data_IF_311752056596
#
_entry.id   IF_311752056596
#
_cell.length_a   1.000
_cell.length_b   1.000
_cell.length_c   1.000
_cell.angle_alpha   90.00
_cell.angle_beta   90.00
_cell.angle_gamma   90.00
#
_symmetry.space_group_name_H-M   'P 1'
#
loop_
_entity.id
_entity.type
_entity.pdbx_description
1 polymer ?
#
# COMPACT_ATOMS: atom_id res chain seq x y z
N UNK A 1 20.20 23.10 14.38
CA UNK A 1 19.24 22.41 13.76
C UNK A 1 18.96 21.18 13.52
N UNK A 2 19.58 20.68 12.33
CA UNK A 2 19.47 19.32 11.65
C UNK A 2 19.76 18.37 13.16
N UNK A 3 20.46 18.09 13.70
CA UNK A 3 20.74 17.60 15.02
C UNK A 3 19.45 17.15 15.66
N UNK A 4 18.70 18.21 16.43
CA UNK A 4 17.61 18.31 17.45
C UNK A 4 16.05 17.83 15.88
N UNK A 5 16.30 18.23 14.80
CA UNK A 5 14.90 17.35 13.63
C UNK A 5 15.72 16.56 13.75
N UNK A 6 16.54 15.94 13.56
CA UNK A 6 17.45 14.51 13.52
C UNK A 6 16.46 13.81 14.92
N UNK A 7 16.89 14.41 16.07
CA UNK A 7 16.93 13.64 17.51
C UNK A 7 15.12 13.41 17.39
N UNK A 8 13.95 14.22 17.01
CA UNK A 8 12.90 14.29 17.40
C UNK A 8 12.59 13.38 16.18
N UNK A 9 12.63 13.77 14.72
CA UNK A 9 12.38 12.59 14.14
C UNK A 9 12.72 10.62 14.82
N UNK A 10 13.97 10.45 14.79
CA UNK A 10 14.20 9.22 15.64
C UNK A 10 13.22 8.94 16.67
N UNK A 11 13.29 9.93 17.52
CA UNK A 11 11.67 9.67 19.33
C UNK A 11 10.14 9.01 18.36
N UNK A 12 10.13 10.40 17.21
CA UNK A 12 8.88 10.18 16.65
C UNK A 12 8.53 8.97 15.81
N UNK A 13 9.58 8.33 15.00
CA UNK A 13 9.54 7.34 14.19
C UNK A 13 9.85 6.05 15.30
N UNK A 14 10.81 5.94 16.35
CA UNK A 14 10.00 4.97 17.63
C UNK A 14 8.66 5.10 18.02
N UNK A 15 7.42 6.11 18.43
CA UNK A 15 6.80 5.83 19.07
C UNK A 15 5.55 5.80 17.58
N UNK A 16 5.72 5.66 16.88
CA UNK A 16 5.18 5.25 15.68
C UNK A 16 5.56 3.50 15.42
N UNK A 17 6.71 3.08 15.43
CA UNK A 17 6.98 1.48 15.50
C UNK A 17 6.55 1.02 16.90
N UNK A 18 6.26 1.68 17.96
CA UNK A 18 5.94 1.39 19.59
C UNK A 18 4.43 1.51 19.41
N UNK A 19 3.66 1.59 18.58
CA UNK A 19 1.40 1.76 18.59
C UNK A 19 1.05 0.87 19.57
N UNK A 20 1.66 -0.37 19.35
CA UNK A 20 0.86 -1.43 20.91
C UNK A 20 1.10 -0.90 21.53
N UNK A 21 2.68 -1.07 22.27
CA UNK A 21 2.46 -0.59 23.80
C UNK A 21 2.48 0.64 24.10
N UNK A 22 2.09 1.52 23.48
CA UNK A 22 2.46 2.96 23.38
C UNK A 22 0.34 3.32 23.35
N UNK A 23 -0.28 2.38 22.82
CA UNK A 23 -1.89 2.47 22.80
C UNK A 23 -1.86 4.03 21.91
N UNK A 24 -1.39 4.13 21.11
CA UNK A 24 -0.92 5.74 20.58
C UNK A 24 -1.36 5.45 18.90
N UNK A 25 -2.30 5.90 18.62
CA UNK A 25 -2.26 5.71 16.73
C UNK A 25 -1.44 6.16 15.76
N UNK A 26 -0.70 5.68 15.08
CA UNK A 26 0.65 5.39 14.54
C UNK A 26 0.22 6.72 13.50
N UNK A 27 -0.48 7.31 12.74
CA UNK A 27 -1.12 8.02 11.79
C UNK A 27 -1.15 9.80 12.34
N UNK A 28 -1.83 9.53 13.71
CA UNK A 28 -1.45 10.57 14.94
C UNK A 28 -0.50 11.02 14.90
N UNK A 29 0.38 10.22 15.35
CA UNK A 29 1.69 10.21 16.07
C UNK A 29 2.88 10.68 14.20
N UNK A 30 2.52 10.25 13.45
CA UNK A 30 3.06 10.42 11.99
C UNK A 30 2.98 12.21 12.25
N UNK A 31 1.90 12.65 12.02
CA UNK A 31 1.16 13.98 11.90
C UNK A 31 2.12 14.99 12.52
N UNK A 32 1.38 14.77 14.39
CA UNK A 32 2.39 15.39 14.53
C UNK A 32 3.89 15.25 14.67
N UNK A 33 5.02 14.69 14.48
CA UNK A 33 6.57 14.61 14.52
C UNK A 33 6.28 15.51 12.95
N UNK A 34 5.57 15.00 11.70
CA UNK A 34 5.85 16.28 10.66
C UNK A 34 5.37 17.67 11.11
N UNK A 35 4.45 17.84 11.64
CA UNK A 35 3.87 19.83 12.05
C UNK A 35 5.17 19.81 13.14
N UNK A 36 5.48 19.09 14.00
CA UNK A 36 6.72 19.91 15.15
C UNK A 36 7.62 19.57 14.21
N UNK A 37 8.64 18.87 13.34
CA UNK A 37 9.63 18.86 12.45
C UNK A 37 9.99 20.14 11.47
N UNK A 38 8.62 20.43 11.24
CA UNK A 38 8.53 21.72 10.08
C UNK A 38 8.18 22.81 11.05
N UNK A 39 7.64 22.86 12.24
CA UNK A 39 7.93 23.94 12.92
C UNK A 39 9.20 24.55 13.43
N UNK A 40 10.05 23.37 13.79
CA UNK A 40 11.50 23.63 14.30
C UNK A 40 11.85 24.08 13.04
N UNK A 41 11.96 23.59 11.67
CA UNK A 41 12.70 24.07 10.70
C UNK A 41 12.23 25.59 10.19
N UNK A 42 10.65 25.48 10.26
CA UNK A 42 10.57 27.11 10.02
C UNK A 42 11.22 28.29 11.13
N UNK A 43 11.77 27.76 12.17
CA UNK A 43 11.55 28.81 13.55
C UNK A 43 13.08 28.93 13.60
N UNK A 44 13.86 27.92 12.88
CA UNK A 44 15.66 28.38 12.58
C UNK A 44 15.76 28.91 10.92
N UNK A 45 14.73 29.13 10.42
CA UNK A 45 15.23 29.56 9.28
C UNK A 45 14.94 30.96 9.23
N UNK A 46 15.91 31.88 8.77
CA UNK A 46 15.23 33.73 8.82
C UNK A 46 14.50 33.52 7.41
N UNK A 47 14.91 32.47 6.49
CA UNK A 47 13.98 33.46 5.50
C UNK A 47 12.62 32.38 5.14
N UNK A 48 11.96 33.05 5.75
CA UNK A 48 10.39 32.51 5.54
C UNK A 48 9.57 32.27 4.49
N UNK A 49 9.88 32.92 3.29
CA UNK A 49 9.70 33.03 1.55
C UNK A 49 10.18 31.23 1.50
N UNK A 50 11.09 31.05 1.84
CA UNK A 50 12.00 29.58 1.18
C UNK A 50 11.45 28.48 2.04
N UNK A 51 10.78 28.98 3.33
CA UNK A 51 9.92 27.85 3.82
C UNK A 51 8.94 27.77 3.58
N UNK A 52 7.98 28.75 2.92
CA UNK A 52 6.61 28.20 2.35
C UNK A 52 6.55 28.13 1.23
N UNK A 53 7.32 28.21 0.44
CA UNK A 53 7.75 27.76 -1.04
C UNK A 53 7.74 25.83 -0.85
N UNK A 54 8.91 25.84 0.27
CA UNK A 54 9.04 24.66 -0.01
C UNK A 54 8.23 23.65 1.10
N UNK A 55 7.21 24.65 1.48
CA UNK A 55 6.08 23.74 2.51
C UNK A 55 4.79 23.35 1.50
N UNK A 56 5.01 24.90 0.39
CA UNK A 56 3.90 24.68 -0.34
C UNK A 56 4.22 23.42 -1.43
N UNK A 57 5.30 23.83 -2.04
CA UNK A 57 5.73 22.74 -2.91
C UNK A 57 5.51 20.68 -2.20
N UNK A 58 5.91 20.68 -0.93
CA UNK A 58 5.83 19.15 -0.75
C UNK A 58 4.64 18.62 -0.14
N UNK A 59 3.37 19.90 0.23
CA UNK A 59 2.44 20.02 -0.10
C UNK A 59 1.17 19.58 -1.25
N UNK A 60 1.88 20.14 -2.43
CA UNK A 60 1.51 19.89 -3.62
C UNK A 60 1.38 18.58 -4.01
N UNK A 61 2.64 17.95 -3.61
CA UNK A 61 3.41 16.77 -3.88
C UNK A 61 2.63 15.14 -3.18
N UNK A 62 2.38 15.83 -1.71
CA UNK A 62 1.23 14.92 -1.19
C UNK A 62 0.23 15.01 -1.53
N UNK A 63 -0.45 15.87 -2.12
CA UNK A 63 -1.90 16.03 -2.89
C UNK A 63 -2.24 15.51 -3.85
N UNK A 64 -1.40 15.58 -4.95
CA UNK A 64 -1.52 14.89 -6.76
C UNK A 64 -1.51 13.18 -5.56
N UNK A 65 -0.62 12.78 -5.09
CA UNK A 65 -0.65 11.44 -3.98
C UNK A 65 -1.96 11.15 -3.63
N UNK A 66 -2.67 11.47 -2.60
CA UNK A 66 -3.36 11.83 -2.32
C UNK A 66 -4.59 11.62 -3.04
N UNK A 67 -4.85 12.75 -3.83
CA UNK A 67 -5.96 12.59 -4.99
C UNK A 67 -5.77 11.22 -6.11
N UNK A 68 -4.87 11.05 -6.22
CA UNK A 68 -4.64 9.88 -7.13
C UNK A 68 -5.06 8.34 -6.33
N UNK A 69 -5.04 8.33 -4.99
CA UNK A 69 -5.05 6.55 -4.24
C UNK A 69 -6.65 7.09 -4.31
N UNK A 70 -7.21 8.25 -3.90
CA UNK A 70 -8.63 8.49 -4.03
C UNK A 70 -9.32 8.02 -4.94
N UNK A 71 -8.80 8.48 -6.11
CA UNK A 71 -9.87 7.84 -7.29
C UNK A 71 -9.25 6.72 -7.83
N UNK A 72 -8.22 6.30 -7.79
CA UNK A 72 -7.78 4.55 -8.10
C UNK A 72 -8.51 4.13 -6.76
N UNK A 73 -8.67 3.88 -5.89
CA UNK A 73 -9.48 3.19 -4.62
C UNK A 73 -10.77 3.20 -5.33
N UNK A 74 -11.37 4.62 -4.88
CA UNK A 74 -12.86 4.46 -5.65
C UNK A 74 -13.50 3.78 -6.83
N UNK A 75 -12.93 3.77 -7.67
CA UNK A 75 -13.08 2.90 -8.91
C UNK A 75 -12.71 1.29 -8.70
N UNK A 76 -11.81 1.15 -8.22
CA UNK A 76 -11.40 -0.31 -7.23
C UNK A 76 -12.73 -1.24 -6.67
N UNK A 77 -12.94 -0.26 -5.15
CA UNK A 77 -14.34 -0.12 -4.60
C UNK A 77 -15.56 -0.38 -5.37
N UNK A 78 -15.41 0.39 -6.13
CA UNK A 78 -16.72 0.22 -6.70
C UNK A 78 -17.27 -1.07 -7.99
N UNK A 79 -16.37 -1.76 -8.46
CA UNK A 79 -15.96 -3.10 -9.19
C UNK A 79 -16.48 -3.93 -8.01
N UNK A 80 -15.91 -3.55 -6.70
CA UNK A 80 -15.56 -4.73 -5.70
C UNK A 80 -17.37 -5.02 -5.33
N UNK A 81 -17.84 -3.77 -4.98
CA UNK A 81 -19.47 -3.83 -4.58
C UNK A 81 -20.13 -3.80 -5.56
N UNK A 82 -19.93 -3.95 -6.87
CA UNK A 82 -20.63 -4.62 -7.78
C UNK A 82 -20.65 -5.95 -8.08
N UNK A 83 -19.69 -6.81 -7.21
CA UNK A 83 -19.33 -7.97 -7.67
C UNK A 83 -18.30 -8.16 -8.83
N UNK A 84 -17.96 -7.18 -9.43
CA UNK A 84 -16.86 -7.47 -10.59
C UNK A 84 -15.86 -8.57 -10.62
N UNK A 85 -15.88 -9.16 -9.37
CA UNK A 85 -14.70 -10.16 -9.48
C UNK A 85 -15.46 -11.34 -9.40
N UNK A 86 -16.62 -11.48 -9.48
CA UNK A 86 -17.42 -12.86 -9.76
C UNK A 86 -17.26 -13.95 -10.61
N UNK A 87 -17.07 -13.01 -11.86
CA UNK A 87 -16.50 -13.48 -13.12
C UNK A 87 -14.87 -14.18 -13.11
N UNK A 88 -14.40 -13.69 -12.10
CA UNK A 88 -12.96 -14.84 -12.24
C UNK A 88 -13.35 -16.43 -10.76
N UNK A 89 -14.15 -16.05 -10.58
CA UNK A 89 -14.22 -17.13 -9.68
C UNK A 89 -15.61 -17.85 -10.18
N UNK A 90 -16.50 -17.92 -10.73
CA UNK A 90 -17.32 -18.23 -11.41
C UNK A 90 -16.90 -19.49 -12.70
N UNK A 91 -15.33 -19.57 -12.76
CA UNK A 91 -14.62 -19.93 -13.67
C UNK A 91 -13.42 -21.18 -12.88
N UNK A 92 -13.42 -20.84 -11.68
CA UNK A 92 -12.83 -21.78 -11.06
C UNK A 92 -13.52 -22.85 -10.51
N UNK A 93 -13.21 -24.27 -11.53
CA UNK A 93 -14.51 -25.08 -11.16
C UNK A 93 -13.68 -26.70 -10.80
N UNK A 94 -12.36 -26.58 -9.72
CA UNK A 94 -11.61 -27.67 -9.59
C UNK A 94 -11.62 -27.67 -8.16
N UNK A 95 -12.11 -29.34 -7.59
CA UNK A 95 -11.66 -29.80 -6.66
C UNK A 95 -10.40 -29.80 -5.80
N UNK A 96 -9.53 -30.12 -6.87
CA UNK A 96 -8.01 -30.21 -6.16
C UNK A 96 -7.65 -29.14 -5.39
N UNK A 97 -7.51 -29.33 -4.18
CA UNK A 97 -6.84 -27.80 -3.22
C UNK A 97 -6.02 -27.42 -3.72
N UNK A 98 -4.35 -28.39 -4.22
CA UNK A 98 -3.60 -27.88 -4.51
C UNK A 98 -3.13 -27.14 -5.90
N UNK A 99 -4.38 -27.17 -6.86
CA UNK A 99 -4.48 -26.77 -8.21
C UNK A 99 -5.56 -26.00 -7.71
N UNK A 100 -6.21 -25.72 -6.88
CA UNK A 100 -6.90 -24.44 -6.46
C UNK A 100 -6.09 -23.41 -5.60
N UNK A 101 -5.09 -24.08 -4.83
CA UNK A 101 -4.49 -22.87 -4.51
C UNK A 101 -3.43 -22.07 -4.85
N UNK A 102 -2.74 -22.92 -6.22
CA UNK A 102 -1.72 -22.20 -7.62
C UNK A 102 -2.42 -21.13 -8.47
N UNK A 103 -3.76 -21.56 -8.69
CA UNK A 103 -4.69 -20.82 -9.30
C UNK A 103 -5.16 -19.51 -8.86
N UNK A 104 -5.47 -19.49 -7.36
CA UNK A 104 -5.95 -18.28 -6.18
C UNK A 104 -4.89 -17.50 -6.34
N UNK A 105 -3.83 -18.05 -5.88
CA UNK A 105 -2.39 -17.34 -5.81
C UNK A 105 -1.91 -16.61 -7.62
N UNK A 106 -2.06 -17.26 -8.24
CA UNK A 106 -1.37 -16.59 -9.68
C UNK A 106 -2.47 -15.48 -10.03
N UNK A 107 -4.00 -15.97 -9.79
CA UNK A 107 -4.92 -14.68 -10.08
C UNK A 107 -4.72 -13.38 -9.07
N UNK A 108 -4.46 -14.17 -7.61
CA UNK A 108 -4.27 -12.63 -7.21
C UNK A 108 -3.04 -12.05 -7.27
N UNK A 109 -1.59 -13.29 -8.02
CA UNK A 109 -0.90 -12.09 -8.17
C UNK A 109 -0.55 -11.39 -9.15
N UNK A 110 -1.64 -11.34 -10.15
CA UNK A 110 -1.99 -10.76 -11.19
C UNK A 110 -3.01 -9.63 -11.21
N UNK A 111 -4.16 -10.07 -10.25
CA UNK A 111 -5.21 -9.03 -9.62
C UNK A 111 -4.72 -7.69 -8.86
N UNK A 112 -3.04 -8.21 -8.48
CA UNK A 112 -2.81 -6.90 -7.17
C UNK A 112 -1.75 -5.83 -7.72
N UNK A 113 -1.42 -6.67 -8.98
CA UNK A 113 -0.92 -5.74 -10.43
C UNK A 113 -1.74 -4.68 -10.97
N UNK A 114 -3.04 -4.54 -10.39
CA UNK A 114 -3.75 -3.65 -11.32
C UNK A 114 -4.46 -3.11 -10.39
N UNK A 115 -5.05 -3.99 -9.28
CA UNK A 115 -6.04 -3.12 -8.12
C UNK A 115 -4.98 -2.60 -6.98
N UNK A 116 -4.08 -2.41 -5.94
CA UNK A 116 -3.78 -2.36 -5.26
C UNK A 116 -3.25 -4.02 -4.42
N UNK A 117 -2.29 -4.28 -3.83
CA UNK A 117 -2.32 -4.95 -2.97
C UNK A 117 -3.62 -5.35 -1.78
N UNK A 118 -3.63 -4.39 -0.95
CA UNK A 118 -4.32 -4.51 0.21
C UNK A 118 -6.10 -5.37 -0.29
N UNK A 119 -6.32 -4.70 -1.38
CA UNK A 119 -7.92 -4.58 -2.05
C UNK A 119 -8.14 -5.95 -2.53
N UNK A 120 -6.85 -6.20 -3.26
CA UNK A 120 -6.43 -7.69 -3.27
C UNK A 120 -6.74 -8.26 -2.75
N UNK A 121 -5.88 -8.37 -1.87
CA UNK A 121 -6.07 -9.27 -0.53
C UNK A 121 -7.92 -9.28 0.06
N UNK A 122 -8.10 -8.29 0.00
CA UNK A 122 -9.29 -8.42 0.87
C UNK A 122 -10.33 -9.14 0.22
N UNK A 123 -10.40 -8.35 -1.09
CA UNK A 123 -11.54 -9.39 -2.25
C UNK A 123 -11.12 -10.51 -2.18
N UNK A 124 -9.73 -11.80 -2.28
CA UNK A 124 -9.79 -12.98 -2.29
C UNK A 124 -9.81 -13.45 -1.66
N UNK A 125 -9.13 -12.85 0.03
CA UNK A 125 -9.67 -13.60 1.52
C UNK A 125 -11.34 -13.72 1.26
N UNK A 126 -11.94 -12.87 0.83
CA UNK A 126 -13.54 -13.06 1.09
C UNK A 126 -14.22 -13.75 0.40
N UNK A 127 -13.69 -14.22 -0.84
CA UNK A 127 -14.11 -15.11 -2.14
C UNK A 127 -13.55 -16.60 -1.24
N UNK A 128 -12.39 -16.51 -0.57
CA UNK A 128 -12.00 -18.10 -0.49
C UNK A 128 -12.95 -18.51 0.77
N UNK A 129 -13.38 -17.27 1.55
CA UNK A 129 -14.14 -18.22 2.76
C UNK A 129 -15.58 -18.36 2.20
N UNK A 130 -15.80 -17.67 1.22
CA UNK A 130 -17.26 -18.37 0.57
C UNK A 130 -17.16 -20.12 -0.43
N UNK A 131 -15.62 -20.06 -0.84
CA UNK A 131 -15.27 -21.64 -1.44
C UNK A 131 -14.94 -22.53 -0.37
N UNK A 132 -14.28 -22.40 0.51
CA UNK A 132 -13.59 -23.00 1.20
C UNK A 132 -14.35 -23.50 2.79
N UNK A 133 -15.38 -24.38 3.43
CA UNK A 133 -15.75 -23.93 4.52
C UNK A 133 -14.72 -24.76 5.49
N UNK A 134 -13.53 -25.40 5.36
CA UNK A 134 -12.26 -26.09 6.27
C UNK A 134 -11.31 -24.60 6.73
N UNK A 135 -11.70 -24.49 8.16
CA UNK A 135 -10.97 -23.41 9.03
C UNK A 135 -9.40 -23.11 8.26
N UNK A 136 -8.98 -24.88 8.68
CA UNK A 136 -6.96 -24.58 8.27
C UNK A 136 -7.00 -24.41 7.14
N UNK A 137 -7.56 -24.75 6.30
CA UNK A 137 -7.71 -24.66 4.73
C UNK A 137 -7.74 -23.12 4.50
N UNK A 138 -8.99 -22.95 4.88
CA UNK A 138 -8.82 -21.12 4.92
C UNK A 138 -7.83 -20.51 5.00
N UNK A 139 -7.15 -20.99 6.10
CA UNK A 139 -5.89 -19.78 7.11
C UNK A 139 -4.84 -20.72 5.66
N UNK A 140 -4.41 -21.04 5.45
CA UNK A 140 -3.05 -21.34 4.54
C UNK A 140 -3.84 -20.70 3.01
N UNK A 141 -4.65 -20.58 2.55
CA UNK A 141 -5.47 -20.11 1.08
C UNK A 141 -5.10 -18.88 1.79
N UNK A 142 -5.52 -18.05 2.56
CA UNK A 142 -5.69 -16.56 3.27
C UNK A 142 -4.16 -15.91 3.16
N UNK A 143 -3.12 -17.02 4.00
CA UNK A 143 -1.89 -16.72 3.92
C UNK A 143 -0.87 -16.92 2.86
N UNK A 144 -1.44 -17.17 1.99
CA UNK A 144 -0.92 -17.39 0.31
C UNK A 144 -1.57 -16.04 -0.25
N UNK A 145 -2.58 -15.94 -0.33
CA UNK A 145 -2.85 -14.75 -1.20
C UNK A 145 -2.56 -13.36 -0.48
N UNK A 146 -2.25 -13.49 1.11
CA UNK A 146 -1.18 -12.17 1.32
C UNK A 146 0.09 -12.34 0.71
N UNK A 147 0.47 -13.43 0.67
CA UNK A 147 2.19 -13.42 -0.21
C UNK A 147 1.88 -13.00 -1.46
N UNK A 148 0.78 -13.51 -2.43
CA UNK A 148 0.80 -13.86 -3.60
C UNK A 148 0.19 -11.99 -4.37
N UNK A 149 -0.49 -11.40 -3.08
CA UNK A 149 -0.82 -9.58 -3.31
C UNK A 149 -0.21 -8.91 -3.35
N UNK A 150 1.34 -8.95 -2.13
CA UNK A 150 2.18 -8.62 -2.05
C UNK A 150 3.29 -7.92 -3.05
N UNK A 151 3.72 -9.85 -3.24
CA UNK A 151 4.49 -10.28 -4.49
C UNK A 151 3.70 -9.54 -5.91
N UNK A 152 2.39 -9.48 -5.61
CA UNK A 152 1.61 -8.78 -7.33
C UNK A 152 1.86 -7.67 -7.51
N UNK A 153 1.99 -6.81 -6.12
CA UNK A 153 1.91 -5.62 -6.29
C UNK A 153 2.99 -4.70 -6.58
N UNK A 154 4.26 -5.21 -6.15
CA UNK A 154 5.49 -4.86 -6.05
C UNK A 154 5.80 -4.16 -7.76
N UNK A 155 5.76 -4.98 -8.43
CA UNK A 155 6.25 -4.81 -9.98
C UNK A 155 5.56 -3.87 -11.01
N UNK A 156 4.14 -3.32 -10.43
CA UNK A 156 3.82 -2.12 -11.03
C UNK A 156 3.67 -0.81 -10.31
N UNK A 157 3.47 0.23 -10.79
CA UNK A 157 3.64 1.44 -10.16
C UNK A 157 2.35 1.77 -9.52
N UNK A 158 0.70 1.36 -9.83
CA UNK A 158 -0.28 1.10 -9.23
C UNK A 158 -0.71 0.05 -8.18
N UNK A 159 -0.26 -1.37 -7.93
CA UNK A 159 -0.39 -2.38 -7.38
C UNK A 159 0.26 -2.24 -6.03
N UNK A 160 0.78 -1.63 -5.67
CA UNK A 160 1.07 -0.98 -3.86
C UNK A 160 1.48 0.64 -3.69
N UNK A 161 1.09 0.86 -2.38
CA UNK A 161 0.93 2.71 -2.58
C UNK A 161 2.67 3.34 -2.12
N UNK A 162 3.28 2.16 -1.75
CA UNK A 162 5.07 2.89 -1.95
C UNK A 162 5.40 3.16 -3.24
N UNK A 163 5.18 2.19 -4.13
CA UNK A 163 5.45 2.19 -5.91
C UNK A 163 4.58 3.27 -5.91
N UNK A 164 3.27 3.43 -5.74
CA UNK A 164 2.68 4.52 -6.68
C UNK A 164 3.34 5.53 -5.74
N UNK A 165 4.04 6.17 -5.14
CA UNK A 165 4.22 7.57 -4.47
C UNK A 165 5.77 7.21 -5.04
N UNK A 166 7.05 6.45 -5.27
CA UNK A 166 7.43 6.34 -5.91
C UNK A 166 7.66 6.86 -7.21
N UNK A 167 6.64 6.37 -8.06
CA UNK A 167 6.57 6.37 -9.27
C UNK A 167 6.23 8.35 -9.50
N UNK A 168 5.08 8.50 -8.78
CA UNK A 168 4.66 9.96 -8.63
C UNK A 168 5.71 11.06 -8.68
N UNK A 169 6.08 10.46 -7.43
CA UNK A 169 7.44 11.40 -7.38
C UNK A 169 8.63 11.30 -7.92
N UNK A 170 8.22 11.12 -9.44
CA UNK A 170 9.49 10.36 -10.39
C UNK A 170 10.72 10.21 -9.85
N UNK A 171 10.73 9.03 -8.77
CA UNK A 171 12.05 8.81 -8.43
C UNK A 171 12.23 6.81 -9.09
N UNK A 172 10.86 6.37 -9.89
CA UNK A 172 10.90 5.35 -10.76
C UNK A 172 10.25 5.46 -12.02
N UNK A 173 10.32 4.76 -13.09
CA UNK A 173 9.80 4.76 -14.61
C UNK A 173 9.13 3.27 -14.54
N UNK A 174 7.78 3.88 -14.75
CA UNK A 174 7.17 2.33 -15.22
C UNK A 174 7.74 1.09 -15.87
N UNK A 175 8.40 1.37 -16.69
CA UNK A 175 8.82 0.78 -17.29
C UNK A 175 10.28 -0.42 -16.51
N UNK A 176 10.72 0.57 -15.65
CA UNK A 176 11.92 -0.01 -15.23
C UNK A 176 11.32 -0.89 -14.03
N UNK A 177 10.70 -0.32 -13.12
CA UNK A 177 10.26 -1.23 -12.27
C UNK A 177 9.60 -2.36 -12.63
N UNK A 178 8.73 -2.44 -13.98
CA UNK A 178 8.37 -4.15 -14.41
C UNK A 178 9.47 -4.68 -15.03
N UNK A 179 10.30 -4.17 -15.62
CA UNK A 179 11.38 -5.23 -15.81
C UNK A 179 12.40 -5.44 -14.30
N UNK A 180 12.76 -4.74 -13.56
CA UNK A 180 13.51 -4.95 -12.77
C UNK A 180 12.91 -6.48 -11.63
N UNK A 181 11.64 -5.30 -11.58
CA UNK A 181 10.85 -6.31 -10.20
C UNK A 181 9.67 -7.47 -10.40
N UNK A 182 9.09 -7.46 -11.97
CA UNK A 182 8.62 -8.89 -12.45
C UNK A 182 9.29 -10.06 -11.76
N UNK A 183 10.76 -10.55 -12.30
CA UNK A 183 11.14 -11.66 -12.26
C UNK A 183 11.44 -12.11 -11.17
N UNK A 184 12.11 -11.17 -10.03
CA UNK A 184 12.04 -11.58 -8.63
C UNK A 184 10.52 -11.32 -7.66
N UNK A 185 9.08 -10.99 -8.46
CA UNK A 185 8.56 -11.09 -7.65
C UNK A 185 7.76 -12.39 -8.04
N UNK A 186 7.46 -13.35 -9.06
CA UNK A 186 7.10 -14.74 -9.44
C UNK A 186 7.85 -15.24 -8.44
#
# INVERSE_FOLDING_TARGET
MLIIISIIFILGYLAIALEHPLKVNKEASALLLAVVCWTIYALYNPDSQTVNDQLQHNLANIAEIIFFLIGAMTIVELIATHNGFSIITQKITTTSKRKLLWIISFITFFLSSILNNLTTAIVMVTLVQKMIPDRNDRLLFSSMIIIASNAGGVWTPIGDVTTTMLWIGNQISSLNIIKELFLPAV
#
